data_IF_304908117167
#
_entry.id   IF_304908117167
#
_cell.length_a   1.000
_cell.length_b   1.000
_cell.length_c   1.000
_cell.angle_alpha   90.00
_cell.angle_beta   90.00
_cell.angle_gamma   90.00
#
_symmetry.space_group_name_H-M   'P 1'
#
loop_
_entity.id
_entity.type
_entity.pdbx_description
1 polymer ?
#
# COMPACT_ATOMS: atom_id res chain seq x y z
N UNK A 1 -13.54 1.42 1.95
CA UNK A 1 -13.37 1.04 3.43
C UNK A 1 -11.13 0.19 3.53
N UNK A 2 -10.38 1.01 4.23
CA UNK A 2 -9.04 0.07 4.49
C UNK A 2 -9.06 -0.27 5.76
N UNK A 3 -8.84 -1.57 5.65
CA UNK A 3 -8.66 -2.34 6.69
C UNK A 3 -7.12 -3.18 7.42
N UNK A 4 -6.53 -2.69 8.33
CA UNK A 4 -5.34 -3.23 8.73
C UNK A 4 -5.38 -3.88 10.10
N UNK A 5 -4.53 -4.96 10.47
CA UNK A 5 -4.47 -6.15 11.25
C UNK A 5 -3.32 -5.64 11.94
N UNK A 6 -2.67 -5.27 11.59
CA UNK A 6 -0.71 -5.15 11.83
C UNK A 6 -0.58 -3.39 11.50
N UNK A 7 -0.26 -2.54 12.53
CA UNK A 7 0.21 -0.95 13.27
C UNK A 7 1.34 -1.36 11.90
N UNK A 8 1.49 -0.42 11.07
CA UNK A 8 2.91 -0.29 10.15
C UNK A 8 3.78 1.19 10.75
N UNK A 9 2.95 1.21 12.20
CA UNK A 9 3.82 2.58 12.42
C UNK A 9 5.08 2.29 12.94
N UNK A 10 5.92 2.85 13.16
CA UNK A 10 7.64 3.14 14.30
C UNK A 10 7.57 2.18 15.00
N UNK A 11 8.17 0.79 15.49
CA UNK A 11 8.25 0.87 16.77
C UNK A 11 7.14 -0.80 17.23
N UNK A 12 6.09 -0.84 16.15
CA UNK A 12 5.25 -1.65 16.15
C UNK A 12 5.41 -3.26 16.09
N UNK A 13 4.89 -3.90 17.37
CA UNK A 13 5.89 -5.56 17.37
C UNK A 13 5.07 -6.23 16.28
N UNK A 14 5.48 -6.71 15.30
CA UNK A 14 4.88 -7.69 14.44
C UNK A 14 3.83 -8.94 15.19
N UNK A 15 2.79 -8.98 14.11
CA UNK A 15 1.65 -9.71 14.38
C UNK A 15 1.57 -10.98 13.86
N UNK A 16 1.91 -12.40 14.44
CA UNK A 16 1.55 -13.44 14.21
C UNK A 16 0.62 -13.53 12.57
N UNK A 17 0.52 -14.26 12.25
CA UNK A 17 0.10 -14.81 10.61
C UNK A 17 -1.22 -14.58 10.95
N UNK A 18 -1.24 -15.99 11.68
CA UNK A 18 -2.89 -16.19 12.17
C UNK A 18 -3.74 -15.44 13.44
N UNK A 19 -3.05 -14.31 13.97
CA UNK A 19 -3.49 -13.62 14.73
C UNK A 19 -3.90 -11.93 13.54
N UNK A 20 -2.84 -12.47 12.76
CA UNK A 20 -3.87 -11.03 11.95
C UNK A 20 -4.92 -11.26 11.24
N UNK A 21 -4.89 -12.52 11.03
CA UNK A 21 -6.29 -12.92 9.92
C UNK A 21 -7.84 -12.98 11.16
N UNK A 22 -7.32 -13.69 12.16
CA UNK A 22 -8.50 -13.48 13.39
C UNK A 22 -9.10 -12.10 13.80
N UNK A 23 -8.12 -11.19 12.80
CA UNK A 23 -8.90 -9.63 13.74
C UNK A 23 -9.05 -9.15 12.31
N UNK A 24 -8.88 -9.82 10.82
CA UNK A 24 -8.86 -8.63 9.88
C UNK A 24 -10.21 -9.77 9.43
N UNK A 25 -10.16 -11.03 8.80
CA UNK A 25 -11.44 -11.62 8.53
C UNK A 25 -12.84 -11.73 9.26
N UNK A 26 -13.13 -11.17 10.39
CA UNK A 26 -14.27 -10.99 10.54
C UNK A 26 -14.62 -9.57 10.77
N UNK A 27 -13.70 -9.20 10.35
CA UNK A 27 -13.61 -7.29 10.21
C UNK A 27 -14.65 -7.29 8.94
N UNK A 28 -13.75 -7.90 7.76
CA UNK A 28 -14.38 -8.04 6.67
C UNK A 28 -15.44 -8.23 6.45
N UNK A 29 -15.46 -9.78 6.70
CA UNK A 29 -17.16 -10.22 6.74
C UNK A 29 -18.34 -9.11 7.06
N UNK A 30 -18.22 -8.52 8.40
CA UNK A 30 -18.72 -7.55 9.15
C UNK A 30 -19.02 -6.43 7.79
N UNK A 31 -17.74 -5.41 7.51
CA UNK A 31 -18.43 -4.27 6.35
C UNK A 31 -18.60 -5.11 5.23
N UNK A 32 -18.79 -5.92 4.65
CA UNK A 32 -18.92 -6.72 3.54
C UNK A 32 -21.26 -6.61 3.85
N UNK A 33 -21.36 -7.02 5.02
CA UNK A 33 -22.82 -6.93 5.24
C UNK A 33 -23.49 -5.52 5.46
N UNK A 34 -22.38 -4.61 5.14
CA UNK A 34 -23.27 -3.08 5.02
C UNK A 34 -23.80 -3.50 3.67
N UNK A 35 -25.09 -2.60 3.47
CA UNK A 35 -25.78 -2.42 2.32
C UNK A 35 -24.98 -1.31 1.23
N UNK A 36 -24.44 -0.74 1.60
CA UNK A 36 -23.51 0.51 0.79
C UNK A 36 -22.15 -0.42 -0.05
N UNK A 37 -21.61 -1.22 0.62
CA UNK A 37 -20.91 -2.59 0.52
C UNK A 37 -21.13 -3.42 -0.25
N UNK A 38 -22.32 -4.07 0.34
CA UNK A 38 -22.90 -4.93 -0.58
C UNK A 38 -23.40 -5.02 -1.92
N UNK A 39 -24.18 -3.62 -2.39
CA UNK A 39 -24.33 -2.95 -3.56
C UNK A 39 -23.06 -2.82 -4.40
N UNK A 40 -21.62 -2.58 -3.87
CA UNK A 40 -20.37 -2.01 -5.03
C UNK A 40 -20.47 -0.90 -4.97
N UNK A 41 -21.24 -0.02 -4.19
CA UNK A 41 -20.70 1.13 -3.35
C UNK A 41 -19.40 1.88 -2.88
N UNK A 42 -18.87 0.83 -2.34
CA UNK A 42 -18.14 1.34 -1.03
C UNK A 42 -17.17 0.00 -1.81
N UNK A 43 -15.89 0.13 -1.94
CA UNK A 43 -14.37 -1.03 -1.77
C UNK A 43 -13.88 -1.20 -0.78
N UNK A 44 -13.53 -2.17 -0.01
CA UNK A 44 -13.01 -2.63 1.13
C UNK A 44 -12.00 -3.43 0.06
N UNK A 45 -10.48 -2.48 1.11
CA UNK A 45 -9.39 -2.91 0.88
C UNK A 45 -8.51 -3.85 2.20
N UNK A 46 -7.69 -4.44 1.93
CA UNK A 46 -6.82 -4.92 2.78
C UNK A 46 -5.10 -4.39 2.96
N UNK A 47 -5.00 -3.88 4.18
CA UNK A 47 -3.54 -3.18 4.75
C UNK A 47 -2.66 -4.75 5.15
N UNK A 48 -2.44 -5.12 4.04
CA UNK A 48 -1.08 -6.24 5.18
C UNK A 48 -0.16 -6.28 3.95
N UNK A 49 0.88 -6.97 3.96
CA UNK A 49 2.48 -7.36 3.46
C UNK A 49 2.12 -8.88 3.74
N UNK A 50 1.52 -9.04 4.12
CA UNK A 50 1.88 -10.36 4.74
C UNK A 50 0.92 -11.62 3.53
N UNK A 51 0.92 -12.43 2.31
CA UNK A 51 0.48 -12.92 1.61
C UNK A 51 -0.73 -13.90 1.64
N UNK A 52 -0.50 -14.75 3.11
CA UNK A 52 -1.37 -15.47 3.76
C UNK A 52 -2.62 -15.06 4.29
N UNK A 53 -2.16 -13.65 4.72
CA UNK A 53 -3.26 -12.77 5.05
C UNK A 53 -4.04 -11.85 3.94
N UNK A 54 -4.01 -11.63 2.76
CA UNK A 54 -4.22 -10.83 1.59
C UNK A 54 -5.42 -11.64 0.89
N UNK A 55 -4.43 -13.27 0.89
CA UNK A 55 -5.52 -14.50 0.40
C UNK A 55 -6.71 -14.54 1.43
N UNK A 56 -6.64 -14.65 2.84
CA UNK A 56 -7.79 -14.87 4.01
C UNK A 56 -8.50 -13.50 3.63
N UNK A 57 -8.35 -12.63 3.46
CA UNK A 57 -9.18 -11.28 3.81
C UNK A 57 -9.64 -11.28 2.14
N UNK A 58 -9.42 -11.64 0.89
CA UNK A 58 -9.93 -11.54 -0.40
C UNK A 58 -10.86 -12.74 -0.14
N UNK A 59 -10.44 -14.11 0.32
CA UNK A 59 -11.60 -15.00 0.62
C UNK A 59 -13.02 -14.81 1.67
N UNK A 60 -12.17 -13.59 2.11
CA UNK A 60 -13.67 -13.11 3.09
C UNK A 60 -14.57 -11.74 2.31
N UNK A 61 -13.91 -11.56 1.23
CA UNK A 61 -14.72 -10.47 -0.03
C UNK A 61 -14.27 -9.23 0.22
N UNK A 62 -12.74 -9.10 0.20
CA UNK A 62 -11.67 -7.87 0.73
C UNK A 62 -12.09 -7.65 -1.71
N UNK A 63 -11.66 -6.29 -1.85
CA UNK A 63 -11.99 -5.95 -3.29
C UNK A 63 -10.35 -5.77 -3.96
N UNK A 64 -9.69 -5.45 -2.83
CA UNK A 64 -8.37 -5.27 -3.58
C UNK A 64 -7.55 -5.15 -2.58
N UNK A 65 -5.73 -5.21 -2.88
CA UNK A 65 -4.53 -5.53 -1.69
C UNK A 65 -4.15 -3.95 -1.70
N UNK A 66 -3.98 -3.62 -0.68
CA UNK A 66 -2.95 -2.24 -0.35
C UNK A 66 -1.46 -2.89 0.61
N UNK A 67 -0.74 -2.78 -0.16
CA UNK A 67 0.42 -3.67 0.33
C UNK A 67 1.79 -2.32 0.33
N UNK A 68 2.16 -1.82 1.23
CA UNK A 68 2.54 -1.31 1.72
C UNK A 68 4.27 -1.17 1.15
N UNK A 69 4.55 -2.76 1.11
CA UNK A 69 5.59 -2.89 0.59
C UNK A 69 6.10 -3.05 -0.77
N UNK A 70 5.07 -2.68 -1.72
CA UNK A 70 4.85 -2.39 -3.30
C UNK A 70 4.99 -3.86 -4.13
N UNK A 71 4.91 -4.90 -3.52
CA UNK A 71 5.07 -6.15 -3.42
C UNK A 71 6.24 -7.21 -3.94
N UNK A 72 6.76 -6.05 -2.87
CA UNK A 72 8.14 -7.16 -2.55
C UNK A 72 8.33 -8.78 -2.11
N UNK A 73 7.00 -8.95 -1.69
CA UNK A 73 7.06 -10.64 -1.68
C UNK A 73 6.82 -10.95 -3.36
N UNK A 74 7.38 -12.21 -3.64
CA UNK A 74 7.19 -13.24 -4.50
C UNK A 74 5.79 -13.46 -4.42
N UNK A 75 5.47 -13.86 -3.05
CA UNK A 75 4.03 -14.70 -2.97
C UNK A 75 2.76 -13.80 -3.03
N UNK A 76 2.96 -12.94 -2.45
CA UNK A 76 1.74 -11.47 -2.57
C UNK A 76 1.73 -11.35 -4.48
N UNK A 77 3.02 -11.22 -4.86
CA UNK A 77 2.50 -11.32 -6.24
C UNK A 77 1.85 -12.07 -7.25
N UNK A 78 2.03 -13.62 -6.43
CA UNK A 78 1.53 -15.03 -7.02
C UNK A 78 -0.55 -14.77 -6.59
N UNK A 79 -0.69 -14.16 -4.98
CA UNK A 79 -2.09 -14.07 -4.25
C UNK A 79 -2.76 -13.13 -5.62
N UNK A 80 -2.13 -11.77 -5.83
CA UNK A 80 -2.42 -10.70 -6.32
C UNK A 80 -2.96 -11.16 -8.00
N UNK A 81 -2.12 -11.95 -8.85
CA UNK A 81 -2.10 -12.09 -10.04
C UNK A 81 -3.68 -13.50 -9.64
N UNK A 82 -3.32 -14.58 -9.02
CA UNK A 82 -4.54 -15.41 -9.14
C UNK A 82 -5.71 -15.12 -8.76
N UNK A 83 -6.32 -13.67 -7.62
CA UNK A 83 -7.29 -13.43 -7.77
C UNK A 83 -7.75 -12.50 -8.32
N UNK A 84 -6.84 -11.82 -9.37
CA UNK A 84 -7.10 -10.67 -10.45
C UNK A 84 -7.42 -9.34 -10.00
N UNK A 85 -7.05 -9.68 -8.80
CA UNK A 85 -7.63 -7.85 -7.89
C UNK A 85 -7.13 -6.69 -8.11
N UNK A 86 -7.53 -5.26 -8.00
CA UNK A 86 -6.67 -4.50 -8.09
C UNK A 86 -5.78 -4.22 -7.01
N UNK A 87 -4.36 -3.79 -6.92
CA UNK A 87 -3.42 -3.62 -6.23
C UNK A 87 -2.97 -2.33 -5.63
N UNK A 88 -2.65 -2.03 -4.50
CA UNK A 88 -1.89 -0.33 -4.70
C UNK A 88 -0.79 -0.67 -4.48
N UNK A 89 0.35 -0.29 -4.92
CA UNK A 89 2.11 -0.18 -4.83
C UNK A 89 2.38 0.45 -4.05
N UNK A 90 2.97 1.10 -3.09
CA UNK A 90 3.77 1.93 -2.21
C UNK A 90 5.02 1.83 -2.52
N UNK A 91 5.61 3.01 -2.13
CA UNK A 91 6.92 3.39 -2.32
C UNK A 91 7.37 3.10 -0.84
N UNK A 92 8.51 2.61 -0.18
CA UNK A 92 8.59 2.16 0.66
C UNK A 92 10.31 1.46 0.70
N UNK A 93 11.18 2.13 1.60
CA UNK A 93 12.89 1.33 1.40
C UNK A 93 12.55 0.13 2.65
N UNK A 94 11.38 0.71 4.29
CA UNK A 94 11.32 -0.36 4.95
C UNK A 94 10.09 0.19 5.45
N UNK A 95 9.71 -1.38 5.65
CA UNK A 95 8.03 -1.91 5.92
C UNK A 95 8.23 -2.91 7.29
N UNK A 96 7.61 -2.26 8.35
CA UNK A 96 7.64 -0.92 8.95
C UNK A 96 8.72 0.21 8.67
N UNK A 97 8.59 0.94 8.62
CA UNK A 97 9.32 2.06 8.54
C UNK A 97 10.81 2.01 9.70
N UNK A 98 11.93 2.09 9.40
CA UNK A 98 13.12 2.33 10.23
C UNK A 98 13.06 3.74 10.45
N UNK A 99 13.19 4.10 11.73
CA UNK A 99 13.65 5.81 12.08
C UNK A 99 14.95 5.60 11.76
N UNK A 100 15.50 4.86 11.54
CA UNK A 100 17.68 5.02 11.88
C UNK A 100 17.90 5.45 10.06
N UNK A 101 16.74 4.74 8.79
CA UNK A 101 16.98 4.89 7.78
C UNK A 101 16.74 6.49 7.45
N UNK A 102 17.73 6.95 6.82
CA UNK A 102 17.60 8.75 6.46
C UNK A 102 18.32 8.27 4.61
N UNK A 103 17.45 8.18 4.06
CA UNK A 103 17.61 8.08 2.84
C UNK A 103 17.58 9.22 2.04
N UNK A 104 18.86 9.70 1.43
CA UNK A 104 19.17 10.47 0.10
C UNK A 104 19.09 10.42 -0.62
N UNK A 105 17.87 11.29 -1.04
CA UNK A 105 17.26 11.20 -2.39
C UNK A 105 18.35 12.44 -3.24
N UNK A 106 18.61 12.60 -4.32
CA UNK A 106 18.69 13.37 -5.17
C UNK A 106 17.69 14.39 -5.98
N UNK A 107 16.49 13.72 -6.25
CA UNK A 107 15.42 14.04 -6.44
C UNK A 107 14.29 13.42 -6.06
N UNK A 108 13.45 13.79 -4.88
CA UNK A 108 12.60 12.65 -4.00
C UNK A 108 11.59 11.95 -4.99
N UNK A 109 10.99 12.75 -6.42
CA UNK A 109 10.29 12.48 -6.89
C UNK A 109 10.47 11.94 -7.89
N UNK A 110 11.82 11.48 -8.97
CA UNK A 110 12.24 11.27 -10.13
C UNK A 110 12.88 9.95 -9.22
N UNK A 111 13.60 10.08 -7.98
CA UNK A 111 14.13 8.80 -7.14
C UNK A 111 12.36 7.33 -7.16
N UNK A 112 11.16 8.39 -5.97
CA UNK A 112 10.04 7.69 -6.40
C UNK A 112 9.59 7.26 -7.70
N UNK A 113 9.66 7.47 -8.65
CA UNK A 113 8.99 7.26 -9.82
C UNK A 113 9.86 5.86 -10.69
N UNK A 114 11.19 6.33 -10.49
CA UNK A 114 12.12 5.08 -10.48
C UNK A 114 11.63 3.97 -9.78
N UNK A 115 11.93 3.92 -8.20
CA UNK A 115 11.67 2.63 -7.84
C UNK A 115 10.37 1.99 -7.94
N UNK A 116 9.00 3.10 -8.15
CA UNK A 116 7.61 2.36 -8.21
C UNK A 116 7.95 2.02 -9.95
N UNK A 117 8.69 2.43 -11.01
CA UNK A 117 8.31 1.80 -12.20
C UNK A 117 9.39 0.53 -11.91
N UNK A 118 10.01 0.29 -11.16
CA UNK A 118 10.70 -1.12 -10.92
C UNK A 118 9.31 -2.17 -10.37
N UNK A 119 9.03 -1.80 -9.20
CA UNK A 119 8.18 -2.99 -8.53
C UNK A 119 6.73 -2.73 -9.80
N UNK A 120 6.44 -2.26 -10.78
CA UNK A 120 5.21 -2.13 -11.89
C UNK A 120 5.99 -3.31 -13.06
N UNK A 121 7.22 -3.63 -13.35
CA UNK A 121 7.52 -4.35 -13.94
C UNK A 121 7.95 -5.75 -13.32
N UNK A 122 8.01 -6.15 -11.91
CA UNK A 122 7.72 -7.11 -11.18
C UNK A 122 6.40 -7.57 -11.28
N UNK A 123 5.21 -6.69 -11.08
CA UNK A 123 3.77 -7.04 -11.39
C UNK A 123 3.39 -7.37 -12.67
N UNK A 124 4.22 -6.67 -13.50
CA UNK A 124 3.65 -7.64 -15.03
C UNK A 124 4.48 -8.60 -15.56
N UNK A 125 5.52 -8.54 -14.64
CA UNK A 125 6.64 -10.15 -15.19
C UNK A 125 5.37 -11.30 -14.08
N UNK A 126 5.04 -11.22 -12.83
CA UNK A 126 3.98 -11.77 -12.36
C UNK A 126 2.43 -12.04 -12.83
N UNK A 127 2.40 -11.23 -14.05
CA UNK A 127 1.24 -11.24 -14.64
C UNK A 127 -0.30 -10.55 -14.14
N UNK A 128 0.30 -9.43 -13.58
CA UNK A 128 -0.53 -8.15 -12.74
C UNK A 128 -0.62 -7.43 -14.05
N UNK A 129 -1.47 -7.00 -14.23
CA UNK A 129 -2.56 -5.81 -15.22
C UNK A 129 -2.10 -4.74 -15.03
N UNK A 130 -1.92 -4.00 -15.48
CA UNK A 130 -0.90 -2.46 -15.33
C UNK A 130 -2.58 -1.78 -15.27
N UNK A 131 -3.69 -1.63 -15.34
CA UNK A 131 -5.16 -1.32 -14.74
C UNK A 131 -5.50 -1.70 -13.65
N UNK A 132 -5.00 -2.64 -12.98
CA UNK A 132 -4.95 -3.60 -11.50
C UNK A 132 -4.42 -2.76 -10.19
N UNK A 133 -3.49 -1.92 -10.94
CA UNK A 133 -2.34 -1.36 -10.06
C UNK A 133 -2.36 0.22 -10.02
N UNK A 134 -2.78 0.51 -8.86
CA UNK A 134 -2.42 2.13 -7.98
C UNK A 134 -1.12 2.16 -7.58
N UNK A 135 -0.61 3.16 -7.68
CA UNK A 135 0.62 3.51 -7.23
C UNK A 135 0.48 4.92 -5.84
N UNK A 136 1.45 4.61 -4.77
CA UNK A 136 1.75 4.93 -3.75
C UNK A 136 2.76 5.94 -3.26
N UNK A 137 3.02 6.89 -3.74
CA UNK A 137 4.46 7.46 -3.23
C UNK A 137 5.32 7.17 -2.32
N UNK A 138 4.14 6.78 -0.92
CA UNK A 138 5.00 6.45 0.31
C UNK A 138 5.10 7.86 0.95
N UNK A 139 4.17 8.90 1.12
CA UNK A 139 4.54 10.07 2.40
C UNK A 139 4.71 9.57 3.60
N UNK A 140 6.25 10.42 4.35
CA UNK A 140 6.56 10.06 5.44
C UNK A 140 6.87 8.36 5.82
N UNK A 141 7.01 7.31 4.46
CA UNK A 141 7.97 6.36 4.78
C UNK A 141 9.17 6.70 4.17
N UNK A 142 10.16 6.82 4.98
CA UNK A 142 11.37 6.54 4.73
C UNK A 142 11.81 7.99 3.56
N UNK A 143 11.07 9.38 3.95
CA UNK A 143 11.21 10.58 3.50
C UNK A 143 10.87 11.38 4.46
N UNK A 144 11.77 12.66 4.18
CA UNK A 144 11.80 14.02 5.03
C UNK A 144 10.57 14.62 4.73
N UNK A 145 9.93 15.44 5.98
CA UNK A 145 9.22 16.33 5.62
C UNK A 145 8.99 16.95 4.14
N UNK A 146 10.39 17.79 4.06
CA UNK A 146 10.49 18.38 2.46
C UNK A 146 9.83 17.54 1.30
N UNK A 147 10.88 16.64 1.27
CA UNK A 147 10.53 15.33 0.14
C UNK A 147 8.81 14.87 -0.16
N UNK A 148 8.41 14.61 1.53
CA UNK A 148 7.17 14.49 1.59
C UNK A 148 6.00 15.66 0.57
N UNK A 149 6.36 17.01 1.00
CA UNK A 149 5.88 18.05 0.34
C UNK A 149 5.89 18.21 -1.22
N UNK A 150 7.10 17.62 -1.31
CA UNK A 150 7.55 18.02 -3.14
C UNK A 150 6.92 16.77 -3.39
N UNK A 151 6.68 15.38 -2.96
CA UNK A 151 5.68 14.17 -3.85
C UNK A 151 4.55 15.42 -3.91
N UNK A 152 3.92 15.89 -2.71
CA UNK A 152 2.64 16.56 -2.91
C UNK A 152 2.79 17.38 -4.22
N UNK A 153 3.62 18.14 -4.30
CA UNK A 153 3.47 19.59 -5.46
C UNK A 153 3.88 19.22 -6.58
N UNK A 154 4.26 18.23 -6.85
CA UNK A 154 4.34 17.01 -8.13
C UNK A 154 4.27 15.89 -8.33
N UNK A 155 2.73 15.75 -7.27
CA UNK A 155 2.20 14.43 -8.11
C UNK A 155 1.63 14.33 -9.04
N UNK A 156 1.71 15.70 -9.93
CA UNK A 156 1.30 15.18 -11.79
C UNK A 156 2.38 14.29 -12.47
N UNK A 157 3.86 14.38 -12.07
CA UNK A 157 4.67 13.85 -12.45
C UNK A 157 4.62 12.36 -12.79
N UNK A 158 3.88 11.33 -11.52
CA UNK A 158 2.88 10.10 -11.55
C UNK A 158 2.48 9.66 -12.46
N UNK A 159 2.03 10.50 -13.04
CA UNK A 159 1.01 10.53 -15.05
C UNK A 159 2.08 9.57 -15.46
N UNK A 160 3.57 9.59 -15.43
CA UNK A 160 4.26 8.83 -15.91
C UNK A 160 4.38 7.32 -15.75
N UNK A 161 3.91 7.28 -14.76
CA UNK A 161 4.04 5.29 -14.75
C UNK A 161 2.49 5.06 -15.19
N UNK A 162 1.23 5.04 -16.04
CA UNK A 162 0.45 5.36 -16.41
C UNK A 162 -0.41 4.13 -15.62
N UNK A 163 -0.48 4.58 -13.83
CA UNK A 163 -1.24 4.27 -13.37
C UNK A 163 -2.15 5.64 -11.85
N UNK A 164 -3.14 5.18 -11.24
CA UNK A 164 -3.76 5.94 -10.75
C UNK A 164 -2.62 6.27 -9.71
N UNK A 165 -2.32 7.43 -8.95
CA UNK A 165 -2.02 7.94 -7.80
C UNK A 165 -2.83 7.75 -6.07
N UNK A 166 -2.41 7.15 -5.31
CA UNK A 166 -3.21 7.01 -4.00
C UNK A 166 -2.40 7.75 -3.04
N UNK A 167 -2.45 8.82 -2.73
CA UNK A 167 -2.00 9.66 -1.61
C UNK A 167 -2.64 9.32 -0.09
N UNK A 168 -1.73 9.22 0.69
CA UNK A 168 -1.97 8.73 2.07
C UNK A 168 -1.43 9.62 2.99
N UNK A 169 -1.50 10.79 2.93
CA UNK A 169 -1.33 12.12 4.00
C UNK A 169 -1.65 12.42 5.24
N UNK A 170 -2.63 11.88 5.70
CA UNK A 170 -3.49 12.00 7.16
C UNK A 170 -3.12 12.02 8.30
N UNK A 171 -3.22 12.55 8.72
CA UNK A 171 -2.28 13.36 10.71
C UNK A 171 -0.74 12.81 10.51
N UNK A 172 -0.08 12.39 9.56
CA UNK A 172 1.38 12.28 9.65
C UNK A 172 2.71 12.85 10.02
N UNK A 173 3.41 12.76 10.37
CA UNK A 173 4.76 13.80 11.05
C UNK A 173 5.26 14.36 10.06
N UNK A 174 4.91 14.74 8.95
CA UNK A 174 5.48 15.72 8.11
C UNK A 174 4.79 17.20 8.05
N UNK A 175 3.55 17.66 8.71
CA UNK A 175 2.92 18.28 9.36
C UNK A 175 3.32 19.14 10.59
N UNK A 176 4.52 18.24 11.77
CA UNK A 176 4.99 18.29 12.34
C UNK A 176 5.69 20.18 12.24
N UNK A 177 6.84 19.53 10.85
CA UNK A 177 7.68 20.50 10.30
C UNK A 177 6.81 21.77 9.98
N UNK A 178 5.18 22.48 9.86
CA UNK A 178 4.43 23.26 9.69
C UNK A 178 4.11 23.71 10.90
N UNK A 179 4.88 24.05 11.69
CA UNK A 179 4.05 24.96 13.16
C UNK A 179 5.19 25.82 13.43
#
# INVERSE_FOLDING_TARGET
VDVGGESTRPGAEPVPVDEEIERVVPTVEAIQSVPAVADGDVLVSIDTRKPAVAAAALDAGADLINDVTGLSDPEMREVVADAGCPVVVMHSLDAPVDPTNDPEYDDAVDDVIGALRERLALAETAGIDRDKVIVDPGLGFDTSSAEAFELIDRVGEFAALDCPVLIGHSHKSMYGAIG
#
